data_IF_240022825114
#
_entry.id   IF_240022825114
#
_cell.length_a   1.000
_cell.length_b   1.000
_cell.length_c   1.000
_cell.angle_alpha   90.00
_cell.angle_beta   90.00
_cell.angle_gamma   90.00
#
_symmetry.space_group_name_H-M   'P 1'
#
loop_
_entity.id
_entity.type
_entity.pdbx_description
1 polymer ?
#
# COMPACT_ATOMS: atom_id res chain seq x y z
N UNK A 1 -13.53 3.39 -10.15
CA UNK A 1 -13.75 1.75 -10.05
C UNK A 1 -12.38 1.60 -8.68
N UNK A 2 -12.52 0.79 -7.89
CA UNK A 2 -11.69 0.99 -6.41
C UNK A 2 -10.25 0.32 -6.62
N UNK A 3 -9.14 0.01 -6.47
CA UNK A 3 -7.93 -1.04 -6.67
C UNK A 3 -8.95 -2.35 -6.14
N UNK A 4 -9.53 -2.38 -4.83
CA UNK A 4 -10.09 -3.63 -4.54
C UNK A 4 -10.64 -4.18 -5.28
N UNK A 5 -11.86 -3.45 -6.15
CA UNK A 5 -12.67 -4.10 -7.03
C UNK A 5 -11.69 -4.49 -8.46
N UNK A 6 -10.94 -4.17 -8.51
CA UNK A 6 -10.31 -4.73 -9.53
C UNK A 6 -9.29 -6.23 -9.27
N UNK A 7 -8.33 -5.69 -8.22
CA UNK A 7 -8.02 -7.20 -7.81
C UNK A 7 -9.11 -8.32 -7.14
N UNK A 8 -10.10 -8.01 -7.04
CA UNK A 8 -10.86 -8.76 -6.65
C UNK A 8 -11.09 -9.92 -8.04
N UNK A 9 -11.70 -9.19 -8.55
CA UNK A 9 -12.55 -9.67 -10.03
C UNK A 9 -11.38 -10.09 -10.53
N UNK A 10 -9.93 -9.73 -10.57
CA UNK A 10 -8.65 -10.48 -11.46
C UNK A 10 -8.30 -11.75 -10.33
N UNK A 11 -8.45 -11.64 -9.08
CA UNK A 11 -8.24 -12.97 -8.37
C UNK A 11 -9.30 -14.01 -8.49
N UNK A 12 -10.58 -13.44 -8.29
CA UNK A 12 -11.38 -14.69 -8.31
C UNK A 12 -11.02 -15.50 -10.20
N UNK A 13 -10.92 -14.71 -10.71
CA UNK A 13 -10.60 -15.53 -12.26
C UNK A 13 -9.24 -16.48 -11.86
N UNK A 14 -8.40 -16.40 -11.34
CA UNK A 14 -7.34 -17.23 -10.88
C UNK A 14 -7.65 -18.07 -9.57
N UNK A 15 -9.08 -18.31 -9.17
CA UNK A 15 -9.01 -18.96 -7.60
C UNK A 15 -7.89 -18.53 -6.53
N UNK A 16 -7.79 -16.97 -6.66
CA UNK A 16 -7.20 -16.60 -5.18
C UNK A 16 -7.47 -15.98 -4.32
N UNK A 17 -7.60 -16.45 -3.11
CA UNK A 17 -8.17 -15.42 -1.75
C UNK A 17 -7.94 -14.26 -1.33
N UNK A 18 -8.88 -13.24 -1.41
CA UNK A 18 -8.32 -11.73 -1.02
C UNK A 18 -8.63 -11.76 0.05
N UNK A 19 -8.19 -11.18 1.25
CA UNK A 19 -8.13 -10.71 2.45
C UNK A 19 -7.95 -9.54 2.35
N UNK A 20 -9.10 -8.72 2.44
CA UNK A 20 -9.17 -7.36 2.55
C UNK A 20 -8.70 -6.25 3.54
N UNK A 21 -8.23 -5.58 4.17
CA UNK A 21 -8.20 -4.81 5.29
C UNK A 21 -8.50 -2.96 5.14
N UNK A 22 -9.02 -2.52 5.17
CA UNK A 22 -9.16 -1.19 4.46
C UNK A 22 -8.96 -0.15 6.54
N UNK A 23 -7.60 -0.09 7.04
CA UNK A 23 -7.47 -0.04 8.34
C UNK A 23 -6.16 0.97 8.58
N UNK A 24 -5.77 2.08 9.72
CA UNK A 24 -4.43 2.41 10.25
C UNK A 24 -4.55 1.47 10.97
N UNK A 25 -4.90 0.44 11.92
CA UNK A 25 -4.28 -0.44 12.95
C UNK A 25 -3.25 -1.48 12.01
N UNK A 26 -2.16 -1.25 13.18
CA UNK A 26 -1.07 -2.25 12.67
C UNK A 26 -1.21 -3.06 13.00
N UNK A 27 -1.96 -3.67 14.18
CA UNK A 27 -2.23 -5.49 14.51
C UNK A 27 -3.14 -6.01 13.29
N UNK A 28 -4.38 -5.36 13.36
CA UNK A 28 -5.10 -5.88 12.05
C UNK A 28 -4.72 -6.16 10.64
N UNK A 29 -3.47 -5.24 10.43
CA UNK A 29 -2.90 -5.21 9.40
C UNK A 29 -1.91 -6.63 9.02
N UNK A 30 -1.04 -6.40 9.79
CA UNK A 30 0.06 -7.64 10.18
C UNK A 30 -1.20 -8.89 10.46
N UNK A 31 -2.11 -8.99 11.20
CA UNK A 31 -2.74 -10.58 11.52
C UNK A 31 -3.36 -11.23 9.87
N UNK A 32 -3.48 -9.97 8.76
CA UNK A 32 -4.19 -10.39 7.36
C UNK A 32 -2.91 -10.74 6.83
N UNK A 33 -1.63 -10.04 6.66
CA UNK A 33 -0.32 -10.22 6.50
C UNK A 33 0.18 -11.94 6.54
N UNK A 34 0.29 -12.51 7.84
CA UNK A 34 0.60 -13.18 8.24
C UNK A 34 -0.49 -14.67 7.74
N UNK A 35 -1.72 -14.57 6.98
CA UNK A 35 -2.52 -15.17 6.76
C UNK A 35 -2.26 -15.36 4.90
N UNK A 36 -1.38 -14.44 4.49
CA UNK A 36 -1.69 -14.26 2.84
C UNK A 36 -0.10 -14.69 2.49
N UNK A 37 -0.09 -15.33 1.50
CA UNK A 37 1.31 -15.21 0.48
C UNK A 37 1.69 -14.11 -0.10
N UNK A 38 0.67 -13.29 -0.04
CA UNK A 38 1.64 -12.05 -0.84
C UNK A 38 0.90 -10.38 -0.05
N UNK A 39 1.38 -9.82 0.56
CA UNK A 39 0.34 -8.43 0.98
C UNK A 39 0.64 -7.84 -0.49
N UNK A 40 -0.69 -7.20 -0.61
CA UNK A 40 -0.54 -5.21 -1.17
C UNK A 40 -0.87 -4.69 -0.83
N UNK A 41 -0.29 -3.58 -0.41
CA UNK A 41 -0.07 -2.46 0.28
C UNK A 41 -0.67 -1.22 -0.35
N UNK A 42 -1.88 -0.33 -0.25
CA UNK A 42 -2.19 0.65 -0.92
C UNK A 42 -1.69 1.95 0.08
N UNK A 43 -0.70 2.88 -0.49
CA UNK A 43 -0.61 4.11 0.46
C UNK A 43 -1.35 5.38 -0.06
N UNK A 44 -0.97 6.37 0.59
CA UNK A 44 -1.07 7.72 -0.12
C UNK A 44 -0.57 8.88 0.72
N UNK A 45 -0.33 9.77 -0.28
CA UNK A 45 -0.35 10.92 0.07
C UNK A 45 -0.96 12.06 -0.44
N UNK A 46 -1.22 12.97 0.24
CA UNK A 46 -2.44 13.84 0.51
C UNK A 46 -1.82 15.42 0.38
N UNK A 47 -2.19 15.93 -0.39
CA UNK A 47 -1.89 17.96 -1.19
C UNK A 47 -3.23 18.32 -1.12
N UNK A 48 -3.31 19.83 -0.94
CA UNK A 48 -4.43 20.48 -1.04
C UNK A 48 -3.71 21.78 -1.36
N UNK A 49 -4.48 22.43 -2.31
CA UNK A 49 -4.34 23.98 -2.95
C UNK A 49 -3.99 24.70 -1.39
N UNK A 50 -3.07 25.75 -1.79
CA UNK A 50 -2.30 26.73 -1.12
C UNK A 50 -2.21 26.13 0.14
N UNK A 51 -1.67 24.80 0.42
CA UNK A 51 -1.04 23.89 1.48
C UNK A 51 0.37 23.29 1.00
N UNK A 52 1.11 23.37 0.94
CA UNK A 52 2.71 23.03 0.76
C UNK A 52 2.51 21.93 1.94
N UNK A 53 3.07 20.66 1.40
CA UNK A 53 3.22 19.41 2.13
C UNK A 53 4.28 19.64 3.06
N UNK A 54 4.52 19.53 4.48
CA UNK A 54 5.59 20.01 5.47
C UNK A 54 6.81 19.09 5.30
N UNK A 55 6.48 17.67 4.29
CA UNK A 55 7.41 16.73 4.05
C UNK A 55 6.98 15.85 3.00
N UNK A 56 7.99 15.01 1.98
CA UNK A 56 7.99 14.04 1.52
C UNK A 56 7.24 12.85 1.46
N UNK A 57 6.98 12.54 2.78
CA UNK A 57 6.81 11.14 3.73
C UNK A 57 5.27 10.76 3.58
N UNK A 58 4.79 9.17 3.04
CA UNK A 58 3.53 9.00 2.64
C UNK A 58 2.48 9.35 4.11
N UNK A 59 1.54 9.48 4.07
CA UNK A 59 0.81 9.89 4.94
C UNK A 59 0.36 8.71 5.95
N UNK A 60 -0.40 8.71 7.20
CA UNK A 60 -0.61 8.04 7.84
C UNK A 60 0.05 6.73 8.29
N UNK A 61 1.37 7.14 8.44
CA UNK A 61 2.75 6.77 9.21
C UNK A 61 2.90 5.30 7.87
N UNK A 62 2.50 5.45 6.70
CA UNK A 62 2.72 4.15 5.47
C UNK A 62 4.20 3.86 6.22
N UNK A 63 5.01 4.32 6.29
CA UNK A 63 6.18 3.80 5.73
C UNK A 63 6.41 3.08 7.01
N UNK A 64 5.95 3.03 8.54
CA UNK A 64 6.26 2.06 9.19
C UNK A 64 5.38 0.89 9.48
N UNK A 65 4.45 1.09 8.77
CA UNK A 65 3.60 -0.20 8.46
C UNK A 65 3.91 -0.91 7.25
N UNK A 66 4.69 -0.34 6.52
CA UNK A 66 4.94 -1.21 4.95
C UNK A 66 6.66 -1.76 5.65
N UNK A 67 7.21 -1.27 6.60
CA UNK A 67 8.55 -1.97 7.25
C UNK A 67 7.83 -2.82 7.81
N UNK A 68 7.02 -3.15 8.60
CA UNK A 68 5.91 -3.99 9.73
C UNK A 68 5.80 -5.24 8.76
N UNK A 69 4.77 -4.87 7.81
CA UNK A 69 4.08 -5.90 6.61
C UNK A 69 5.45 -6.39 6.01
N UNK A 70 6.35 -5.59 5.50
CA UNK A 70 7.47 -6.59 4.94
C UNK A 70 8.37 -7.63 5.96
N UNK A 71 8.29 -7.51 7.34
CA UNK A 71 8.76 -8.29 8.31
C UNK A 71 7.98 -9.38 8.25
N UNK A 72 7.04 -9.37 7.90
CA UNK A 72 5.79 -10.63 8.03
C UNK A 72 6.32 -11.79 6.49
N UNK A 73 6.33 -11.14 5.10
CA UNK A 73 5.75 -11.46 4.12
C UNK A 73 6.53 -10.80 2.99
N UNK A 74 6.03 -10.90 1.45
CA UNK A 74 6.70 -10.33 0.55
C UNK A 74 5.98 -9.22 0.34
N UNK A 75 5.66 -8.29 -0.03
CA UNK A 75 4.75 -6.85 -0.42
C UNK A 75 4.80 -6.35 -1.32
N UNK A 76 3.77 -5.98 -2.38
CA UNK A 76 3.78 -5.19 -3.25
C UNK A 76 3.43 -3.88 -2.65
N UNK A 77 4.05 -2.45 -2.73
CA UNK A 77 3.35 -0.93 -2.15
C UNK A 77 3.09 -0.46 -3.50
N UNK A 78 1.37 0.05 -3.50
CA UNK A 78 0.83 0.81 -4.56
C UNK A 78 0.82 2.07 -3.64
N UNK A 79 1.56 3.49 -4.86
CA UNK A 79 1.54 4.63 -4.15
C UNK A 79 0.25 5.39 -5.00
N UNK A 80 -0.62 6.33 -4.12
CA UNK A 80 -1.90 7.20 -4.75
C UNK A 80 -0.54 8.34 -4.41
N UNK A 81 0.08 9.11 -5.04
CA UNK A 81 0.85 10.38 -4.70
C UNK A 81 0.25 11.32 -5.57
N UNK A 82 0.11 12.52 -5.20
CA UNK A 82 0.17 13.93 -6.12
C UNK A 82 1.50 13.91 -6.96
N UNK A 83 2.66 13.36 -6.50
CA UNK A 83 4.01 13.61 -7.08
C UNK A 83 5.12 13.32 -6.35
N UNK A 84 6.22 13.51 -6.12
CA UNK A 84 7.45 12.51 -5.57
C UNK A 84 7.09 12.03 -4.14
N UNK A 85 7.55 11.08 -3.48
CA UNK A 85 7.58 10.95 -2.34
C UNK A 85 8.98 10.06 -1.95
N UNK A 86 9.26 9.85 -0.02
CA UNK A 86 10.08 9.01 0.05
C UNK A 86 10.07 7.61 -0.08
N UNK A 87 11.05 7.23 0.15
CA UNK A 87 10.84 5.57 -0.16
C UNK A 87 11.23 4.51 1.28
N UNK A 88 11.67 5.06 2.05
CA UNK A 88 13.32 4.39 2.24
C UNK A 88 12.79 3.11 3.11
N UNK A 89 11.82 1.95 2.54
CA UNK A 89 11.54 1.52 2.70
C UNK A 89 11.81 -0.15 1.31
N UNK A 90 11.84 0.62 -0.03
CA UNK A 90 12.03 0.44 -0.85
C UNK A 90 13.24 -0.66 -1.28
N UNK A 91 14.46 -0.72 -0.74
CA UNK A 91 15.51 -1.50 -0.35
C UNK A 91 15.27 -2.35 0.72
N UNK A 92 13.93 -2.66 1.00
CA UNK A 92 13.50 -4.24 2.28
C UNK A 92 13.85 -5.16 1.32
N UNK A 93 14.49 -6.21 1.54
CA UNK A 93 14.19 -7.46 0.70
C UNK A 93 12.97 -7.99 0.42
N UNK A 94 12.08 -8.10 0.93
CA UNK A 94 10.82 -8.69 1.14
C UNK A 94 9.53 -7.75 0.26
N UNK A 95 10.47 -6.23 0.17
CA UNK A 95 9.62 -5.46 -1.05
C UNK A 95 9.48 -5.56 -2.41
N UNK A 96 8.55 -6.75 -2.82
CA UNK A 96 9.23 -7.52 -4.07
C UNK A 96 8.56 -6.15 -5.23
N UNK A 97 7.81 -5.47 -5.29
CA UNK A 97 7.25 -4.38 -6.54
C UNK A 97 6.68 -3.41 -5.74
N UNK A 98 6.82 -2.35 -6.50
CA UNK A 98 6.26 -0.56 -6.35
C UNK A 98 5.86 0.12 -7.46
N UNK A 99 4.81 0.59 -7.28
CA UNK A 99 3.83 1.13 -8.52
C UNK A 99 3.31 2.37 -8.13
N UNK A 100 3.61 3.56 -8.63
CA UNK A 100 2.97 5.08 -8.21
C UNK A 100 1.73 4.83 -9.26
N UNK A 101 0.80 5.53 -8.50
CA UNK A 101 -0.32 5.20 -9.51
C UNK A 101 -1.05 6.85 -9.88
N UNK A 102 -0.08 7.78 -9.06
CA UNK A 102 -0.91 9.00 -9.56
C UNK A 102 -1.96 9.12 -8.60
N UNK A 103 -3.16 10.07 -9.53
CA UNK A 103 -4.19 10.33 -8.59
C UNK A 103 -5.15 9.79 -10.18
N UNK A 104 -5.47 8.28 -10.03
CA UNK A 104 -6.25 7.89 -11.38
C UNK A 104 -7.54 8.38 -11.94
N UNK A 105 -8.23 9.49 -11.26
CA UNK A 105 -9.45 9.45 -11.55
C UNK A 105 -10.84 8.37 -11.40
N UNK A 106 -11.95 8.24 -11.62
CA UNK A 106 -13.05 7.27 -11.24
C UNK A 106 -13.02 6.39 -12.70
#
# INVERSE_FOLDING_TARGET
>A
VTPRDGIEERAQSFGVEVISRSTVMVSTSLEAARQADLTVFLGAGISRENEDRPALTMDFWAHSLIEKLAAEGPVVVLMQTPGAVMTPWRDHPNVTAIAALFLAGE
#
